data_IF_611649911654
#
_entry.id   IF_611649911654
#
_cell.length_a   1.000
_cell.length_b   1.000
_cell.length_c   1.000
_cell.angle_alpha   90.00
_cell.angle_beta   90.00
_cell.angle_gamma   90.00
#
_symmetry.space_group_name_H-M   'P 1'
#
loop_
_entity.id
_entity.type
_entity.pdbx_description
1 polymer ?
#
# COMPACT_ATOMS: atom_id res chain seq x y z
N UNK A 1 13.48 8.96 -7.72
CA UNK A 1 13.12 9.73 -7.89
C UNK A 1 12.55 10.20 -9.55
N UNK A 2 11.58 10.87 -9.96
CA UNK A 2 11.54 11.46 -11.07
C UNK A 2 11.99 11.82 -12.04
N UNK A 3 11.88 12.10 -13.00
CA UNK A 3 12.43 12.94 -14.17
C UNK A 3 11.78 14.04 -13.69
N UNK A 4 12.75 15.19 -14.44
CA UNK A 4 12.34 16.65 -14.26
C UNK A 4 12.00 17.60 -12.45
N UNK A 5 11.65 18.63 -12.66
CA UNK A 5 11.64 19.44 -11.33
C UNK A 5 10.54 20.23 -10.88
N UNK A 6 10.27 20.36 -10.41
CA UNK A 6 8.70 21.13 -9.83
C UNK A 6 8.94 22.38 -9.58
N UNK A 7 8.47 22.93 -9.65
CA UNK A 7 7.69 24.57 -9.07
C UNK A 7 6.70 24.59 -8.60
N UNK A 8 6.81 24.75 -6.83
CA UNK A 8 5.32 25.19 -6.04
C UNK A 8 4.95 26.36 -5.43
N UNK A 9 4.14 26.62 -5.40
CA UNK A 9 3.86 28.40 -4.84
C UNK A 9 2.92 27.92 -3.78
N UNK A 10 3.29 28.77 -2.13
CA UNK A 10 2.50 28.69 -0.97
C UNK A 10 1.01 29.09 -1.05
N UNK A 11 0.23 28.27 -0.76
CA UNK A 11 -0.94 28.40 -0.82
C UNK A 11 -1.70 28.19 -2.17
N UNK A 12 -1.59 27.67 -3.05
CA UNK A 12 -1.83 27.20 -4.67
C UNK A 12 -2.03 25.73 -4.74
N UNK A 13 -2.51 25.37 -5.56
CA UNK A 13 -3.09 23.47 -5.98
C UNK A 13 -2.27 23.45 -7.31
N UNK A 14 -1.85 24.55 -8.13
CA UNK A 14 -0.84 24.50 -9.21
C UNK A 14 0.32 24.07 -9.43
N UNK A 15 0.89 23.16 -9.74
CA UNK A 15 1.89 22.44 -10.26
C UNK A 15 2.41 22.85 -10.90
N UNK A 16 3.43 23.58 -11.27
CA UNK A 16 4.40 23.20 -12.90
C UNK A 16 5.54 22.60 -12.90
N UNK A 17 5.85 22.00 -13.91
CA UNK A 17 6.90 20.66 -14.22
C UNK A 17 7.62 21.78 -15.03
N UNK A 18 8.87 21.32 -15.05
CA UNK A 18 10.01 21.56 -15.85
C UNK A 18 10.52 20.57 -16.55
N UNK A 19 10.79 19.84 -17.67
CA UNK A 19 11.42 18.28 -18.19
C UNK A 19 10.40 17.14 -17.07
N UNK A 20 9.10 17.61 -17.22
CA UNK A 20 8.38 16.30 -16.33
C UNK A 20 7.84 15.76 -17.46
N UNK A 21 7.33 14.55 -17.47
CA UNK A 21 6.01 13.34 -18.41
C UNK A 21 5.00 13.13 -17.10
N UNK A 22 4.20 14.21 -16.95
CA UNK A 22 3.15 13.67 -16.21
C UNK A 22 2.25 12.75 -16.64
N UNK A 23 2.01 13.01 -17.87
CA UNK A 23 0.83 12.55 -18.26
C UNK A 23 1.44 10.74 -18.41
N UNK A 24 2.32 10.17 -18.23
CA UNK A 24 3.30 9.24 -18.32
C UNK A 24 3.29 8.51 -17.19
N UNK A 25 3.37 9.45 -16.16
CA UNK A 25 4.01 8.76 -14.65
C UNK A 25 3.23 9.19 -13.89
N UNK A 26 1.87 9.84 -14.08
CA UNK A 26 0.89 10.39 -12.79
C UNK A 26 -0.60 10.08 -13.54
N UNK A 27 -1.61 9.63 -12.69
CA UNK A 27 -2.99 9.92 -12.80
C UNK A 27 -3.88 10.83 -11.88
N UNK A 28 -4.83 11.14 -11.92
CA UNK A 28 -5.39 11.29 -11.21
C UNK A 28 -6.06 10.43 -9.75
N UNK A 29 -5.85 11.23 -8.54
CA UNK A 29 -5.51 10.41 -7.64
C UNK A 29 -4.25 9.52 -6.95
N UNK A 30 -3.36 9.56 -7.65
CA UNK A 30 -2.02 8.91 -7.59
C UNK A 30 -1.19 10.58 -6.26
N UNK A 31 -0.35 10.24 -5.85
CA UNK A 31 0.44 11.48 -5.12
C UNK A 31 1.92 11.59 -5.73
N UNK A 32 2.37 12.80 -5.09
CA UNK A 32 3.71 13.01 -5.21
C UNK A 32 4.47 13.17 -4.34
N UNK A 33 5.79 13.32 -3.72
CA UNK A 33 6.20 13.46 -2.87
C UNK A 33 7.33 14.33 -3.22
N UNK A 34 8.02 15.15 -2.45
CA UNK A 34 8.60 16.59 -2.14
C UNK A 34 9.54 16.68 -1.08
N UNK A 35 10.30 17.09 -1.19
CA UNK A 35 11.13 17.38 0.05
C UNK A 35 11.79 18.81 -0.09
N UNK A 36 10.97 20.16 0.64
CA UNK A 36 11.60 21.26 0.72
C UNK A 36 11.70 21.85 2.17
N UNK A 37 12.99 22.48 1.92
CA UNK A 37 13.28 22.63 3.40
C UNK A 37 13.45 22.00 4.53
N UNK A 38 14.25 20.61 4.47
CA UNK A 38 14.38 19.25 4.98
C UNK A 38 12.29 18.54 5.06
N UNK A 39 11.66 19.28 4.89
CA UNK A 39 10.27 18.31 5.18
C UNK A 39 9.69 18.01 4.35
N UNK A 40 9.17 16.75 4.32
CA UNK A 40 8.49 16.01 2.88
C UNK A 40 7.28 16.52 3.16
N UNK A 41 6.78 16.78 2.01
CA UNK A 41 5.49 16.53 1.72
C UNK A 41 4.94 16.02 0.36
N UNK A 42 3.53 15.53 0.74
CA UNK A 42 2.82 14.27 0.30
C UNK A 42 1.76 15.21 -0.42
N UNK A 43 1.85 14.75 -1.60
CA UNK A 43 0.57 16.04 -2.32
C UNK A 43 0.29 15.46 -3.43
N UNK A 44 -1.30 15.11 -3.10
CA UNK A 44 -2.25 14.27 -3.64
C UNK A 44 -3.24 14.74 -4.84
N UNK A 45 -2.77 14.18 -6.45
CA UNK A 45 -2.83 14.70 -7.61
C UNK A 45 -4.21 14.79 -7.53
N UNK A 46 -4.92 15.63 -8.45
CA UNK A 46 -6.26 15.82 -8.45
C UNK A 46 -6.73 15.95 -10.18
N UNK A 47 -6.08 15.96 -10.72
CA UNK A 47 -5.76 16.11 -12.47
C UNK A 47 -4.38 16.75 -13.05
N UNK A 48 -4.03 15.55 -13.64
CA UNK A 48 -2.80 15.73 -14.63
C UNK A 48 -3.28 16.72 -15.82
N UNK A 49 -3.10 18.00 -16.16
CA UNK A 49 -3.46 19.15 -17.40
C UNK A 49 -2.85 18.56 -18.67
N UNK A 50 -1.32 18.54 -18.63
CA UNK A 50 -0.16 18.40 -19.66
C UNK A 50 0.65 17.67 -18.76
N UNK A 51 1.78 17.47 -19.70
CA UNK A 51 3.17 16.70 -19.40
C UNK A 51 3.77 17.67 -18.34
N UNK A 52 3.94 19.05 -18.09
CA UNK A 52 4.10 20.23 -17.31
C UNK A 52 3.28 20.49 -16.32
N UNK A 53 2.17 20.88 -16.16
CA UNK A 53 1.06 21.08 -15.14
C UNK A 53 0.14 20.10 -14.96
N UNK A 54 -0.25 20.05 -13.15
CA UNK A 54 -1.06 19.32 -12.62
C UNK A 54 -1.52 20.46 -11.57
N UNK A 55 -3.29 19.36 -11.47
CA UNK A 55 -3.81 20.36 -10.06
C UNK A 55 -3.14 19.71 -8.85
N UNK A 56 -3.93 19.91 -7.52
CA UNK A 56 -3.58 19.36 -6.42
C UNK A 56 -4.83 19.23 -6.14
N UNK A 57 -5.31 18.34 -4.96
CA UNK A 57 -6.38 18.18 -4.18
C UNK A 57 -6.46 19.07 -2.94
N UNK A 58 -5.22 19.88 -2.94
CA UNK A 58 -5.72 20.85 -1.80
C UNK A 58 -3.98 21.64 -1.67
N UNK A 59 -4.49 22.71 -1.31
CA UNK A 59 -3.47 23.71 -1.51
C UNK A 59 -1.82 23.53 -1.13
N UNK A 60 -1.12 23.51 -1.58
CA UNK A 60 0.37 23.66 -1.26
C UNK A 60 0.78 24.37 -0.35
N UNK A 61 0.68 24.39 0.85
CA UNK A 61 1.09 24.56 2.37
C UNK A 61 2.51 24.92 2.56
N UNK A 62 3.77 24.74 1.64
CA UNK A 62 5.10 24.74 2.48
C UNK A 62 5.36 25.95 1.82
N UNK A 63 6.57 26.53 2.07
CA UNK A 63 7.42 27.23 1.63
C UNK A 63 7.51 27.29 0.15
N UNK A 64 7.64 28.53 -0.85
CA UNK A 64 7.59 28.33 -2.28
C UNK A 64 8.85 27.93 -2.73
N UNK A 65 8.61 26.86 -3.74
CA UNK A 65 9.89 26.04 -4.01
C UNK A 65 9.91 26.26 -5.74
N UNK A 66 11.34 26.35 -6.23
CA UNK A 66 11.59 26.05 -7.41
C UNK A 66 12.86 24.81 -7.83
N UNK A 67 12.60 24.33 -9.06
CA UNK A 67 13.51 23.40 -8.96
C UNK A 67 13.48 21.90 -8.24
N UNK A 68 12.35 21.67 -7.66
CA UNK A 68 12.35 20.76 -6.56
C UNK A 68 12.04 19.45 -7.03
N UNK A 69 12.94 18.59 -6.22
CA UNK A 69 12.85 17.08 -6.94
C UNK A 69 12.08 16.43 -6.45
N UNK A 70 11.25 15.57 -7.35
CA UNK A 70 9.84 14.89 -6.97
C UNK A 70 9.98 13.14 -7.20
N UNK A 71 8.91 12.90 -6.81
CA UNK A 71 8.27 11.35 -6.83
C UNK A 71 7.54 10.99 -7.38
N UNK A 72 6.57 10.08 -7.90
CA UNK A 72 5.32 9.97 -8.10
C UNK A 72 5.39 8.63 -7.29
N UNK A 73 4.09 8.76 -6.70
CA UNK A 73 3.70 7.51 -5.69
C UNK A 73 2.30 7.03 -6.53
N UNK A 74 1.95 6.18 -7.36
CA UNK A 74 0.78 5.44 -7.58
C UNK A 74 -0.20 5.32 -6.80
N UNK A 75 -1.06 5.30 -6.61
CA UNK A 75 -2.37 4.95 -5.74
C UNK A 75 -2.58 3.56 -5.45
N UNK A 76 -2.17 2.96 -6.21
CA UNK A 76 -2.26 1.50 -6.49
C UNK A 76 -1.24 0.99 -5.18
N UNK A 77 0.26 1.64 -5.61
CA UNK A 77 1.25 1.14 -4.14
C UNK A 77 0.55 1.32 -2.73
N UNK A 78 0.33 2.35 -2.45
CA UNK A 78 -0.41 2.86 -1.39
C UNK A 78 -1.55 1.55 -0.65
N UNK A 79 -2.42 1.40 -1.65
CA UNK A 79 -3.59 0.53 -1.67
C UNK A 79 -3.19 -0.64 -1.55
N UNK A 80 -1.77 -1.19 -2.21
CA UNK A 80 -1.34 -2.12 -1.85
C UNK A 80 -0.43 -3.11 -0.77
N UNK A 81 -0.14 -1.99 0.34
CA UNK A 81 0.28 -2.16 1.58
C UNK A 81 -0.68 -2.86 2.70
N UNK A 82 -2.06 -1.78 2.26
CA UNK A 82 -2.99 -2.13 2.86
C UNK A 82 -3.67 -3.19 2.72
N UNK A 83 -3.87 -3.81 1.44
CA UNK A 83 -4.53 -5.13 0.95
C UNK A 83 -3.54 -6.35 1.45
N UNK A 84 -2.21 -6.05 1.41
CA UNK A 84 -1.30 -6.86 1.79
C UNK A 84 -1.23 -7.41 2.99
N UNK A 85 -1.60 -6.43 4.25
CA UNK A 85 -1.90 -6.70 5.65
C UNK A 85 -3.01 -7.24 5.71
N UNK A 86 -4.03 -6.90 5.34
CA UNK A 86 -5.25 -7.70 5.03
C UNK A 86 -5.62 -9.04 4.89
N UNK A 87 -4.52 -9.25 4.00
CA UNK A 87 -4.10 -10.41 3.22
C UNK A 87 -3.38 -11.27 4.56
N UNK A 88 -2.63 -10.75 4.63
CA UNK A 88 -1.91 -11.49 5.49
C UNK A 88 -2.57 -11.72 6.91
N UNK A 89 -2.94 -10.33 7.72
CA UNK A 89 -4.28 -11.12 9.10
C UNK A 89 -5.22 -11.77 8.36
N UNK A 90 -5.83 -11.91 7.51
CA UNK A 90 -6.80 -12.82 7.05
C UNK A 90 -6.45 -14.19 7.06
N UNK A 91 -5.06 -14.79 6.50
CA UNK A 91 -4.48 -15.76 6.26
C UNK A 91 -3.82 -16.23 7.85
N UNK A 92 -3.42 -15.13 8.68
CA UNK A 92 -3.60 -15.48 10.24
C UNK A 92 -4.22 -15.96 10.81
N UNK A 93 -5.53 -15.62 10.92
CA UNK A 93 -6.97 -15.66 11.54
C UNK A 93 -7.21 -17.40 10.96
N UNK A 94 -7.25 -17.56 9.54
CA UNK A 94 -7.71 -18.83 8.89
C UNK A 94 -6.50 -19.85 9.67
N UNK A 95 -5.49 -19.51 10.46
CA UNK A 95 -4.37 -20.70 10.43
C UNK A 95 -4.83 -20.41 11.64
N UNK A 96 -5.28 -20.17 12.62
CA UNK A 96 -5.24 -19.60 14.05
C UNK A 96 -7.04 -20.75 14.54
N UNK A 97 -7.96 -20.57 13.00
CA UNK A 97 -8.88 -21.30 13.14
C UNK A 97 -8.79 -22.76 12.86
N UNK A 98 -8.14 -22.97 11.69
CA UNK A 98 -7.37 -24.27 11.73
C UNK A 98 -6.86 -24.82 13.06
N UNK A 99 -5.79 -24.28 13.77
CA UNK A 99 -5.08 -24.74 14.58
C UNK A 99 -6.58 -25.42 15.79
N UNK A 100 -7.44 -24.84 16.32
CA UNK A 100 -8.35 -25.09 17.14
C UNK A 100 -9.37 -25.72 16.72
N UNK A 101 -9.95 -26.03 15.62
CA UNK A 101 -10.35 -27.18 14.45
C UNK A 101 -9.70 -28.80 14.86
N UNK A 102 -7.86 -28.36 14.83
CA UNK A 102 -7.51 -29.45 14.68
C UNK A 102 -7.12 -30.14 16.58
N UNK A 103 -6.91 -28.87 17.19
CA UNK A 103 -6.31 -29.74 18.56
C UNK A 103 -8.30 -30.35 18.90
N UNK A 104 -9.11 -29.48 18.69
CA UNK A 104 -10.39 -30.52 18.95
C UNK A 104 -10.80 -31.47 18.44
N UNK A 105 -10.64 -31.33 17.03
CA UNK A 105 -10.28 -33.18 16.91
C UNK A 105 -9.64 -33.92 17.75
N UNK A 106 -8.18 -33.62 17.71
CA UNK A 106 -6.87 -34.67 18.38
C UNK A 106 -7.87 -34.82 19.82
N UNK A 107 -7.92 -33.56 20.50
CA UNK A 107 -8.90 -34.27 21.84
C UNK A 107 -9.81 -35.09 21.94
N UNK A 108 -10.34 -34.86 20.90
CA UNK A 108 -11.95 -35.24 21.07
C UNK A 108 -12.48 -36.68 20.03
N UNK A 109 -11.96 -36.98 19.18
CA UNK A 109 -12.21 -38.37 18.59
C UNK A 109 -11.34 -38.99 19.00
N UNK A 110 -12.09 -40.36 18.41
CA UNK A 110 -11.82 -41.76 19.28
C UNK A 110 -10.61 -42.65 18.11
N UNK A 111 -10.57 -42.06 16.82
CA UNK A 111 -9.80 -42.86 15.85
C UNK A 111 -8.67 -41.92 15.39
N UNK A 112 -8.51 -42.14 13.93
CA UNK A 112 -7.37 -40.99 13.51
C UNK A 112 -8.26 -39.57 13.15
N UNK A 113 -7.40 -38.69 13.01
CA UNK A 113 -7.84 -37.48 12.34
C UNK A 113 -6.85 -36.86 11.39
N UNK A 114 -7.77 -35.89 10.61
CA UNK A 114 -6.98 -35.16 9.68
C UNK A 114 -6.14 -33.85 10.15
N UNK A 115 -5.13 -33.10 9.93
CA UNK A 115 -4.28 -32.25 10.29
C UNK A 115 -4.26 -30.99 9.65
N UNK A 116 -4.76 -30.04 9.07
CA UNK A 116 -5.09 -29.26 8.26
C UNK A 116 -3.94 -27.63 8.72
N UNK A 117 -2.92 -27.27 8.01
CA UNK A 117 -1.87 -26.53 8.52
C UNK A 117 -2.32 -25.23 7.52
N UNK A 118 -1.85 -24.12 7.96
CA UNK A 118 -2.35 -22.99 7.60
C UNK A 118 -1.75 -22.64 6.10
N UNK A 119 -1.35 -23.25 5.47
CA UNK A 119 -0.75 -23.74 4.31
C UNK A 119 -1.89 -24.42 3.33
N UNK A 120 -2.55 -25.19 4.48
CA UNK A 120 -3.86 -25.71 3.49
C UNK A 120 -3.48 -26.96 3.40
N UNK A 121 -1.91 -27.64 3.79
CA UNK A 121 -1.96 -28.41 3.56
C UNK A 121 -2.57 -29.62 4.49
N UNK A 122 -2.50 -30.96 4.35
CA UNK A 122 -2.92 -32.17 5.66
C UNK A 122 -2.20 -32.99 6.06
N UNK A 123 -2.26 -33.95 7.31
CA UNK A 123 -1.51 -34.81 7.65
C UNK A 123 -2.80 -35.46 8.46
N UNK A 124 -2.82 -37.00 8.50
CA UNK A 124 -3.46 -36.99 9.11
C UNK A 124 -2.32 -38.29 10.40
N UNK A 125 -3.25 -38.48 11.46
CA UNK A 125 -2.35 -39.39 12.18
C UNK A 125 -3.49 -39.87 13.51
N UNK A 126 -3.36 -40.52 14.40
CA UNK A 126 -4.06 -40.87 15.43
C UNK A 126 -4.34 -39.55 16.34
N UNK A 127 -5.79 -39.38 17.13
CA UNK A 127 -5.90 -38.34 18.15
C UNK A 127 -5.41 -39.04 19.68
N UNK A 128 -5.46 -37.90 20.47
CA UNK A 128 -5.05 -38.40 21.59
C UNK A 128 -5.85 -39.39 22.48
N UNK A 129 -7.34 -40.17 22.48
CA UNK A 129 -7.69 -41.16 22.85
C UNK A 129 -7.41 -42.07 21.92
N UNK A 130 -7.13 -43.01 21.04
CA UNK A 130 -6.31 -43.50 20.53
C UNK A 130 -4.92 -43.80 20.56
N UNK A 131 -4.42 -43.01 20.94
CA UNK A 131 -3.00 -43.41 21.74
C UNK A 131 -2.76 -43.98 22.87
#
# INVERSE_FOLDING_TARGET
MSAGTLTLNNNSASVAGTDTTFTTELAAGDFIVVVVGGVPYTLPVLEVNSNTRLTLVSNYTGPRATGAAWSAVPRVALNMVTAALVAQSAEALRGLNYDKQNWQQFFSADGDVTITLPDTSQTTGPSAKKL
#
